data_IF_879886174421
#
_entry.id   IF_879886174421
#
_cell.length_a   1.000
_cell.length_b   1.000
_cell.length_c   1.000
_cell.angle_alpha   90.00
_cell.angle_beta   90.00
_cell.angle_gamma   90.00
#
_symmetry.space_group_name_H-M   'P 1'
#
loop_
_entity.id
_entity.type
_entity.pdbx_description
1 polymer ?
#
# COMPACT_ATOMS: atom_id res chain seq x y z
N UNK A 1 22.51 -15.33 -19.69
CA UNK A 1 22.80 -13.69 -19.18
C UNK A 1 21.21 -13.04 -19.49
N UNK A 2 20.82 -13.00 -20.13
CA UNK A 2 19.22 -12.16 -20.34
C UNK A 2 18.56 -12.60 -19.52
N UNK A 3 18.03 -13.78 -20.03
CA UNK A 3 16.44 -14.65 -19.25
C UNK A 3 16.78 -14.45 -17.13
N UNK A 4 18.35 -14.54 -16.93
CA UNK A 4 18.70 -14.35 -15.75
C UNK A 4 18.32 -12.59 -15.33
N UNK A 5 18.27 -11.55 -16.25
CA UNK A 5 18.10 -9.86 -16.03
C UNK A 5 16.91 -10.19 -16.04
N UNK A 6 16.16 -10.56 -17.33
CA UNK A 6 14.47 -10.48 -17.05
C UNK A 6 13.83 -11.31 -15.73
N UNK A 7 14.32 -12.54 -15.52
CA UNK A 7 13.86 -12.85 -14.19
C UNK A 7 13.60 -11.81 -12.86
N UNK A 8 15.19 -11.21 -13.09
CA UNK A 8 15.46 -10.56 -11.92
C UNK A 8 14.41 -9.10 -11.58
N UNK A 9 14.48 -8.74 -12.95
CA UNK A 9 13.69 -7.61 -13.57
C UNK A 9 11.74 -7.64 -13.07
N UNK A 10 11.74 -8.88 -13.37
CA UNK A 10 10.14 -9.23 -12.88
C UNK A 10 9.86 -9.18 -11.66
N UNK A 11 10.87 -9.94 -11.18
CA UNK A 11 10.67 -10.00 -9.70
C UNK A 11 10.78 -8.13 -8.91
N UNK A 12 11.83 -7.32 -9.36
CA UNK A 12 12.01 -6.11 -8.81
C UNK A 12 10.85 -5.58 -8.79
N UNK A 13 9.86 -5.48 -10.32
CA UNK A 13 8.83 -4.80 -10.52
C UNK A 13 7.37 -5.18 -9.81
N UNK A 14 7.43 -6.54 -10.19
CA UNK A 14 6.06 -7.14 -8.72
C UNK A 14 6.54 -7.09 -7.34
N UNK A 15 7.34 -7.13 -7.07
CA UNK A 15 7.81 -6.29 -5.26
C UNK A 15 7.90 -4.99 -5.18
N UNK A 16 8.31 -3.87 -6.37
CA UNK A 16 8.50 -2.71 -6.55
C UNK A 16 6.50 -2.36 -6.31
N UNK A 17 6.41 -2.56 -7.15
CA UNK A 17 4.67 -2.61 -7.67
C UNK A 17 3.72 -2.87 -6.42
N UNK A 18 3.67 -4.27 -5.74
CA UNK A 18 3.33 -4.50 -4.57
C UNK A 18 4.04 -3.35 -3.45
N UNK A 19 4.23 -3.40 -3.12
CA UNK A 19 5.03 -1.84 -2.19
C UNK A 19 4.35 -0.20 -2.73
N UNK A 20 4.36 -0.49 -4.00
CA UNK A 20 3.93 1.15 -4.23
C UNK A 20 2.53 1.07 -3.90
N UNK A 21 1.80 -0.07 -4.39
CA UNK A 21 0.15 -0.26 -3.73
C UNK A 21 -0.09 0.08 -2.80
N UNK A 22 1.15 -0.52 -1.46
CA UNK A 22 0.38 -0.63 -0.22
C UNK A 22 0.63 1.03 0.18
N UNK A 23 1.91 1.50 -0.31
CA UNK A 23 1.80 2.85 0.19
C UNK A 23 0.84 3.47 -0.49
N UNK A 24 0.30 3.69 -1.52
CA UNK A 24 -0.20 4.64 -1.88
C UNK A 24 -2.01 4.00 -0.83
N UNK A 25 -2.33 3.14 -1.08
CA UNK A 25 -3.56 2.86 -0.01
C UNK A 25 -3.18 3.31 2.25
N UNK A 26 -1.90 2.99 2.30
CA UNK A 26 -1.63 3.46 3.65
C UNK A 26 -1.92 5.06 3.67
N UNK A 27 -1.16 5.72 2.29
CA UNK A 27 -1.01 7.05 2.67
C UNK A 27 -2.90 8.14 2.41
N UNK A 28 -3.79 7.27 1.43
CA UNK A 28 -4.98 7.60 1.39
C UNK A 28 -5.58 7.39 2.92
N UNK A 29 -5.86 6.08 3.85
CA UNK A 29 -5.83 6.06 5.16
C UNK A 29 -5.62 6.86 6.19
N UNK A 30 -4.33 7.36 6.08
CA UNK A 30 -3.74 8.17 6.16
C UNK A 30 -4.38 9.53 6.41
N UNK A 31 -4.56 10.39 5.36
CA UNK A 31 -5.07 11.27 4.79
C UNK A 31 -6.58 11.03 5.31
N UNK A 32 -7.28 10.22 5.24
CA UNK A 32 -9.01 10.07 5.67
C UNK A 32 -8.50 10.29 6.98
N UNK A 33 -8.14 9.75 7.87
CA UNK A 33 -7.86 9.51 9.42
C UNK A 33 -7.47 11.25 10.24
N UNK A 34 -6.25 11.98 9.42
CA UNK A 34 -6.20 13.25 9.47
C UNK A 34 -7.21 13.99 9.06
N UNK A 35 -8.09 13.75 8.72
CA UNK A 35 -9.01 14.79 8.25
C UNK A 35 -10.47 14.20 9.13
N UNK A 36 -10.39 13.12 9.22
CA UNK A 36 -11.86 13.20 10.14
C UNK A 36 -11.63 12.76 11.65
N UNK A 37 -10.64 12.75 11.99
CA UNK A 37 -9.67 12.56 13.40
C UNK A 37 -9.38 13.98 13.96
N UNK A 38 -9.76 15.35 13.61
CA UNK A 38 -9.11 16.38 14.37
C UNK A 38 -9.10 16.22 15.65
N UNK A 39 -7.35 16.28 15.66
CA UNK A 39 -6.72 16.39 17.15
C UNK A 39 -6.11 14.64 17.66
N UNK A 40 -6.09 13.79 16.54
CA UNK A 40 -5.46 12.55 17.57
C UNK A 40 -4.69 12.09 16.91
N UNK A 41 -2.90 12.21 17.31
CA UNK A 41 -2.12 11.26 16.78
C UNK A 41 -2.32 10.43 15.94
N UNK A 42 -2.34 10.54 14.57
CA UNK A 42 -2.40 9.35 13.57
C UNK A 42 -0.98 8.98 13.24
N UNK A 43 -0.16 7.66 13.20
CA UNK A 43 1.03 7.80 13.21
C UNK A 43 0.87 7.14 11.54
N UNK A 44 1.54 7.66 10.29
CA UNK A 44 1.66 6.93 8.84
C UNK A 44 2.80 5.59 9.53
N UNK A 45 3.63 5.09 10.26
CA UNK A 45 4.15 4.46 10.02
C UNK A 45 3.56 3.26 10.83
N UNK A 46 2.37 3.73 11.80
CA UNK A 46 1.59 2.54 12.48
C UNK A 46 0.77 1.95 11.39
N UNK A 47 -0.11 3.16 10.24
CA UNK A 47 -1.10 2.87 9.63
C UNK A 47 -0.56 1.60 8.28
N UNK A 48 1.12 1.95 8.21
CA UNK A 48 1.80 1.30 6.89
C UNK A 48 2.35 -0.13 7.64
N UNK A 49 3.15 0.06 8.57
CA UNK A 49 3.88 -0.99 8.80
C UNK A 49 3.41 -1.79 10.56
N UNK A 50 2.15 -1.27 10.98
CA UNK A 50 1.62 -1.94 12.17
C UNK A 50 2.26 -1.16 13.59
N UNK A 51 1.74 -1.69 14.86
CA UNK A 51 2.79 -1.55 15.83
C UNK A 51 3.58 -2.77 16.09
N UNK A 52 4.62 -3.04 17.49
CA UNK A 52 5.79 -3.70 18.03
C UNK A 52 4.26 -4.73 18.30
N UNK A 53 3.35 -4.21 18.69
CA UNK A 53 2.26 -5.32 19.52
C UNK A 53 1.62 -5.97 18.59
N UNK A 54 1.56 -5.97 16.86
CA UNK A 54 0.99 -6.55 16.30
C UNK A 54 1.48 -8.24 15.98
N UNK A 55 0.18 -8.78 16.14
CA UNK A 55 0.16 -10.11 15.71
C UNK A 55 0.76 -10.53 14.20
N UNK A 56 1.08 -11.64 13.49
CA UNK A 56 0.91 -11.27 12.16
C UNK A 56 -0.42 -11.83 11.25
N UNK A 57 -1.34 -11.90 12.29
CA UNK A 57 -2.88 -11.80 11.24
C UNK A 57 -3.03 -10.50 11.55
N UNK A 58 -2.89 -9.32 12.24
CA UNK A 58 -2.77 -7.64 12.31
C UNK A 58 -2.38 -7.29 10.98
N UNK A 59 -1.33 -7.79 10.75
CA UNK A 59 -0.06 -7.33 9.69
C UNK A 59 -0.63 -7.61 8.62
N UNK A 60 -1.40 -9.07 8.56
CA UNK A 60 -1.58 -9.14 7.22
C UNK A 60 -3.24 -8.46 6.79
N UNK A 61 -4.14 -8.52 7.65
CA UNK A 61 -4.91 -7.65 7.53
C UNK A 61 -5.32 -6.38 7.28
N UNK A 62 -3.67 -5.43 8.11
CA UNK A 62 -3.24 -3.89 7.71
C UNK A 62 -3.12 -4.12 6.55
N UNK A 63 -1.61 -5.03 5.76
CA UNK A 63 -1.21 -5.18 4.96
C UNK A 63 -2.75 -4.91 3.33
N UNK A 64 -3.60 -6.34 3.90
CA UNK A 64 -4.85 -6.22 2.64
C UNK A 64 -5.95 -4.92 2.79
N UNK A 65 -6.02 -4.26 3.62
CA UNK A 65 -6.25 -2.98 4.11
C UNK A 65 -6.05 -1.89 3.05
N UNK A 66 -4.41 -1.72 3.55
CA UNK A 66 -4.07 -1.10 2.43
C UNK A 66 -3.59 -1.10 0.76
N UNK A 67 -3.27 -2.53 0.36
CA UNK A 67 -3.42 -3.11 -0.58
C UNK A 67 -4.61 -3.16 -1.65
N UNK A 68 -6.22 -3.29 -0.88
CA UNK A 68 -7.04 -2.93 -1.54
C UNK A 68 -7.42 -1.70 -1.90
N UNK A 69 -7.03 -0.67 -0.83
CA UNK A 69 -7.54 0.56 -0.77
C UNK A 69 -6.34 1.53 -2.21
N UNK A 70 -5.22 0.96 -1.88
CA UNK A 70 -4.27 1.41 -2.98
C UNK A 70 -4.64 0.94 -4.19
N UNK A 71 -4.93 -0.73 -4.84
CA UNK A 71 -5.71 -0.65 -5.93
C UNK A 71 -6.39 -0.46 -6.37
N UNK A 72 -7.37 -0.10 -5.41
CA UNK A 72 -8.60 1.06 -5.97
C UNK A 72 -8.56 2.44 -6.48
N UNK A 73 -7.15 3.04 -6.20
CA UNK A 73 -7.05 4.24 -6.47
C UNK A 73 -6.02 4.09 -8.02
N UNK A 74 -5.40 3.25 -7.55
CA UNK A 74 -4.75 2.63 -9.11
C UNK A 74 -5.73 2.15 -10.34
N UNK A 75 -6.76 1.20 -9.81
CA UNK A 75 -8.01 1.06 -10.49
C UNK A 75 -8.35 2.47 -11.40
N UNK A 76 -8.90 3.20 -10.11
CA UNK A 76 -9.48 4.66 -10.75
C UNK A 76 -8.90 5.42 -11.93
N UNK A 77 -7.22 5.38 -11.65
CA UNK A 77 -6.32 6.05 -12.44
C UNK A 77 -6.38 5.72 -13.80
N UNK A 78 -6.60 4.30 -14.02
CA UNK A 78 -6.56 3.45 -15.32
C UNK A 78 -8.12 3.71 -16.26
N UNK A 79 -9.07 3.98 -14.95
CA UNK A 79 -10.18 4.36 -16.00
C UNK A 79 -9.99 5.54 -16.51
N UNK A 80 -9.60 6.66 -15.98
CA UNK A 80 -9.36 8.20 -16.30
C UNK A 80 -8.79 8.31 -17.26
N UNK A 81 -7.42 7.53 -17.26
CA UNK A 81 -6.48 7.44 -18.50
C UNK A 81 -6.79 6.38 -19.92
N UNK A 82 -7.82 5.47 -19.63
CA UNK A 82 -8.76 4.97 -20.95
C UNK A 82 -10.02 5.24 -21.24
N UNK A 83 -10.51 6.64 -20.35
CA UNK A 83 -11.67 7.08 -20.28
C UNK A 83 -11.66 8.53 -21.50
#
# INVERSE_FOLDING_TARGET
MELMMEFIAEIFIRSWFGSAILHIGAGLRYGCLRLFRRGRKVSYKQIRYGSDDFSDMDHANNNLANGFLGFLVFAVFLILIAS
#
